data_IF_576273722573
#
_entry.id   IF_576273722573
#
_cell.length_a   1.000
_cell.length_b   1.000
_cell.length_c   1.000
_cell.angle_alpha   90.00
_cell.angle_beta   90.00
_cell.angle_gamma   90.00
#
_symmetry.space_group_name_H-M   'P 1'
#
loop_
_entity.id
_entity.type
_entity.pdbx_description
1 polymer ?
#
# COMPACT_ATOMS: atom_id res chain seq x y z
N UNK A 1 -10.92 -14.51 -4.01
CA UNK A 1 -9.33 -14.17 -4.74
C UNK A 1 -9.43 -12.70 -4.34
N UNK A 2 -10.75 -12.59 -4.42
CA UNK A 2 -11.14 -11.00 -3.54
C UNK A 2 -10.86 -10.87 -2.38
N UNK A 3 -10.68 -11.79 -1.98
CA UNK A 3 -10.39 -12.58 -0.55
C UNK A 3 -9.28 -12.12 -0.18
N UNK A 4 -8.19 -12.59 -0.59
CA UNK A 4 -6.62 -12.45 -0.59
C UNK A 4 -6.31 -10.72 -0.94
N UNK A 5 -6.98 -10.33 -2.07
CA UNK A 5 -7.07 -8.53 -2.35
C UNK A 5 -7.83 -7.86 -1.38
N UNK A 6 -8.47 -8.14 -0.45
CA UNK A 6 -8.85 -7.15 0.67
C UNK A 6 -8.81 -7.42 2.04
N UNK A 7 -7.85 -8.76 2.00
CA UNK A 7 -7.80 -8.86 3.65
C UNK A 7 -6.41 -8.02 3.81
N UNK A 8 -6.43 -7.22 4.86
CA UNK A 8 -5.07 -6.76 5.11
C UNK A 8 -4.23 -5.46 4.43
N UNK A 9 -5.57 -4.94 3.56
CA UNK A 9 -5.14 -4.07 2.35
C UNK A 9 -5.78 -2.45 2.88
N UNK A 10 -5.06 -1.63 3.96
CA UNK A 10 -5.69 -0.86 3.78
C UNK A 10 -4.81 0.28 2.97
N UNK A 11 -3.17 -0.58 2.35
CA UNK A 11 -2.76 -0.08 1.57
C UNK A 11 -3.14 0.20 -0.23
N UNK A 12 -4.09 -1.25 -0.53
CA UNK A 12 -5.27 -1.06 -1.43
C UNK A 12 -6.26 0.17 -1.48
N UNK A 13 -6.42 0.18 -0.32
CA UNK A 13 -7.71 1.49 -0.20
C UNK A 13 -6.42 2.74 0.06
N UNK A 14 -5.63 2.96 0.57
CA UNK A 14 -5.02 4.66 0.81
C UNK A 14 -5.00 4.53 -1.41
N UNK A 15 -4.28 3.40 -2.00
CA UNK A 15 -4.36 3.73 -3.32
C UNK A 15 -5.44 4.86 -4.16
N UNK A 16 -6.66 3.39 -3.61
CA UNK A 16 -8.02 4.14 -4.03
C UNK A 16 -8.51 5.28 -3.76
N UNK A 17 -7.89 6.01 -2.41
CA UNK A 17 -7.63 6.92 -2.08
C UNK A 17 -7.12 8.30 -3.03
N UNK A 18 -5.59 7.99 -3.40
CA UNK A 18 -4.54 8.83 -3.87
C UNK A 18 -5.55 8.61 -5.39
N UNK A 19 -6.17 7.72 -6.12
CA UNK A 19 -6.59 7.98 -7.01
C UNK A 19 -7.78 8.53 -7.22
N UNK A 20 -8.97 8.42 -6.35
CA UNK A 20 -9.92 9.38 -5.98
C UNK A 20 -9.93 11.09 -6.10
N UNK A 21 -8.89 11.15 -5.31
CA UNK A 21 -8.63 12.33 -4.96
C UNK A 21 -7.77 13.13 -5.50
N UNK A 22 -6.59 12.40 -6.75
CA UNK A 22 -5.69 12.71 -7.72
C UNK A 22 -5.53 12.56 -9.24
N UNK A 23 -5.91 11.44 -9.01
CA UNK A 23 -6.23 10.90 -10.89
C UNK A 23 -7.27 11.09 -11.51
N UNK A 24 -8.19 9.99 -10.54
CA UNK A 24 -9.56 9.95 -11.64
C UNK A 24 -9.56 9.06 -12.65
N UNK A 25 -8.76 8.02 -12.61
CA UNK A 25 -8.70 7.07 -13.78
C UNK A 25 -9.40 5.82 -13.33
N UNK A 26 -8.94 4.49 -14.08
CA UNK A 26 -9.29 3.38 -13.69
C UNK A 26 -8.53 1.72 -13.45
N UNK A 27 -8.45 1.42 -12.33
CA UNK A 27 -7.20 0.38 -12.49
C UNK A 27 -7.13 -0.30 -13.22
N UNK A 28 -6.13 -1.30 -14.25
CA UNK A 28 -6.40 -1.56 -15.21
C UNK A 28 -5.41 -3.16 -15.08
N UNK A 29 -5.59 -4.13 -15.01
CA UNK A 29 -4.92 -5.52 -15.34
C UNK A 29 -3.35 -5.50 -15.62
N UNK A 30 -2.45 -5.75 -15.61
CA UNK A 30 -1.13 -5.53 -16.27
C UNK A 30 -0.19 -5.87 -15.63
N UNK A 31 0.69 -7.22 -15.70
CA UNK A 31 2.04 -7.80 -15.38
C UNK A 31 1.72 -8.23 -13.96
N UNK A 32 0.27 -9.06 -13.52
CA UNK A 32 0.09 -9.64 -12.24
C UNK A 32 -0.74 -8.56 -11.32
N UNK A 33 -1.06 -7.04 -11.71
CA UNK A 33 -1.27 -6.40 -10.87
C UNK A 33 -2.35 -5.51 -11.14
N UNK A 34 -3.05 -4.69 -10.92
CA UNK A 34 -4.22 -3.43 -11.40
C UNK A 34 -3.28 -2.43 -11.13
N UNK A 35 -2.85 -1.27 -12.10
CA UNK A 35 -2.39 -0.62 -12.22
C UNK A 35 -2.96 0.60 -12.68
N UNK A 36 -2.73 1.98 -12.36
CA UNK A 36 -2.92 3.31 -13.08
C UNK A 36 -1.81 3.91 -13.15
N UNK A 37 -1.80 4.92 -14.06
CA UNK A 37 -0.58 6.25 -14.06
C UNK A 37 -0.99 7.22 -14.49
N UNK A 38 -0.20 8.21 -13.64
CA UNK A 38 -0.80 9.28 -14.00
C UNK A 38 0.12 10.49 -13.49
N UNK A 39 0.14 11.73 -12.77
CA UNK A 39 0.79 12.65 -11.78
C UNK A 39 -0.17 12.68 -10.54
N UNK A 40 1.22 13.07 -9.66
CA UNK A 40 1.00 14.10 -8.23
C UNK A 40 1.80 14.73 -8.55
N UNK A 41 1.29 15.81 -7.61
CA UNK A 41 2.59 16.93 -8.02
C UNK A 41 3.30 17.57 -8.56
N UNK A 42 3.47 17.04 -10.40
CA UNK A 42 4.19 16.95 -11.33
C UNK A 42 4.87 15.98 -11.19
N UNK A 43 4.81 14.60 -10.56
CA UNK A 43 5.40 13.60 -10.66
C UNK A 43 4.98 12.61 -11.05
N UNK A 44 5.58 12.04 -12.19
CA UNK A 44 4.84 10.41 -12.66
C UNK A 44 4.63 9.88 -11.57
N UNK A 45 3.50 8.92 -10.93
CA UNK A 45 3.63 7.92 -10.30
C UNK A 45 2.50 6.89 -10.84
N UNK A 46 2.96 5.95 -10.62
CA UNK A 46 2.19 4.24 -11.14
C UNK A 46 1.72 3.55 -9.68
N UNK A 47 0.57 3.51 -9.62
CA UNK A 47 -0.16 2.97 -8.26
C UNK A 47 -0.20 1.67 -8.59
N UNK A 48 0.23 0.75 -8.28
CA UNK A 48 0.09 -0.91 -8.08
C UNK A 48 -0.55 -1.42 -7.03
N UNK A 49 -1.45 -2.25 -7.72
CA UNK A 49 -1.99 -3.15 -6.80
C UNK A 49 -1.74 -4.42 -7.02
N UNK A 50 -0.65 -5.39 -6.45
CA UNK A 50 -0.61 -7.16 -6.77
C UNK A 50 -1.86 -7.61 -6.90
N UNK A 51 -1.97 -8.66 -8.02
CA UNK A 51 -3.25 -9.49 -7.97
C UNK A 51 -2.33 -10.98 -7.51
N UNK A 52 -1.78 -11.22 -6.98
CA UNK A 52 -0.89 -12.22 -6.63
C UNK A 52 -1.44 -12.85 -4.97
N UNK A 53 -1.11 -14.04 -4.63
CA UNK A 53 -0.63 -14.05 -3.38
C UNK A 53 -0.37 -13.20 -2.33
N UNK A 54 -0.36 -12.88 -1.01
CA UNK A 54 0.75 -11.74 -0.46
C UNK A 54 1.74 -12.36 -0.02
N UNK A 55 2.27 -13.51 0.05
CA UNK A 55 3.97 -14.07 -0.43
C UNK A 55 4.65 -13.99 -1.27
N UNK A 56 3.57 -13.70 -2.84
CA UNK A 56 4.20 -13.55 -3.90
C UNK A 56 4.17 -12.36 -4.24
N UNK A 57 4.14 -11.45 -3.39
CA UNK A 57 4.24 -9.79 -3.58
C UNK A 57 5.13 -9.40 -4.40
N UNK A 58 6.46 -9.82 -4.44
CA UNK A 58 7.78 -9.55 -5.18
C UNK A 58 7.69 -9.93 -6.32
N UNK A 59 7.05 -10.83 -7.14
CA UNK A 59 7.08 -11.29 -8.14
C UNK A 59 6.56 -10.29 -9.26
N UNK A 60 5.24 -9.86 -8.61
CA UNK A 60 4.36 -8.57 -8.89
C UNK A 60 5.34 -7.41 -9.29
N UNK A 61 5.95 -7.13 -8.10
CA UNK A 61 6.97 -6.05 -7.72
C UNK A 61 8.05 -5.93 -9.04
N UNK A 62 8.63 -7.19 -9.16
CA UNK A 62 10.05 -6.61 -10.15
C UNK A 62 9.22 -6.73 -11.45
N UNK A 63 8.60 -7.26 -11.47
CA UNK A 63 7.57 -7.49 -13.28
C UNK A 63 7.54 -5.98 -13.29
N UNK A 64 6.93 -4.75 -12.84
CA UNK A 64 6.91 -3.52 -12.74
C UNK A 64 8.13 -2.86 -12.47
N UNK A 65 8.94 -3.37 -11.82
CA UNK A 65 10.22 -2.39 -11.75
C UNK A 65 10.54 -2.98 -13.06
N UNK A 66 11.17 -4.20 -13.88
CA UNK A 66 11.87 -4.18 -15.08
C UNK A 66 11.00 -3.88 -16.07
N UNK A 67 9.87 -3.73 -16.36
CA UNK A 67 8.92 -2.74 -17.23
C UNK A 67 9.43 -1.50 -17.22
N UNK A 68 9.49 -0.67 -16.04
CA UNK A 68 9.00 0.55 -15.89
C UNK A 68 10.30 0.80 -15.93
N UNK A 69 11.50 0.25 -15.82
CA UNK A 69 12.87 0.69 -15.33
C UNK A 69 13.11 1.63 -14.18
N UNK A 70 12.63 1.40 -13.09
CA UNK A 70 12.71 2.28 -11.91
C UNK A 70 13.73 1.41 -11.21
N UNK A 71 14.09 2.44 -9.96
CA UNK A 71 14.97 2.15 -9.13
C UNK A 71 14.95 1.48 -7.72
N UNK A 72 15.34 1.08 -6.98
CA UNK A 72 15.06 -0.04 -5.63
C UNK A 72 13.97 1.56 -4.55
N UNK A 73 14.71 2.59 -5.07
CA UNK A 73 14.83 3.74 -3.58
C UNK A 73 13.35 4.54 -4.66
N UNK A 74 13.14 3.98 -5.79
CA UNK A 74 11.64 4.87 -6.36
C UNK A 74 10.73 3.83 -5.68
N UNK A 75 10.71 3.23 -5.28
CA UNK A 75 9.41 2.02 -5.28
C UNK A 75 9.13 2.11 -3.34
N UNK A 76 7.54 2.54 -3.48
CA UNK A 76 6.95 2.64 -2.17
C UNK A 76 6.32 1.34 -2.16
N UNK A 77 6.65 0.58 -0.99
CA UNK A 77 5.76 0.01 -0.93
C UNK A 77 4.62 -0.02 0.41
N UNK A 78 3.23 -0.17 0.88
CA UNK A 78 2.59 0.44 1.09
C UNK A 78 1.79 -0.64 1.83
N UNK A 79 1.50 -0.62 2.75
CA UNK A 79 1.09 -2.06 3.53
C UNK A 79 0.40 -1.86 5.03
N UNK A 80 -0.44 -2.38 5.79
CA UNK A 80 -0.91 -2.22 7.05
C UNK A 80 0.05 -3.11 7.90
N UNK A 81 0.12 -2.35 9.07
CA UNK A 81 1.41 -3.44 9.82
C UNK A 81 0.02 -3.37 11.64
N UNK A 82 0.52 -4.87 11.86
CA UNK A 82 -0.12 -5.00 13.11
C UNK A 82 0.79 -4.26 14.24
N UNK A 83 2.23 -4.05 14.01
CA UNK A 83 2.83 -3.87 15.30
C UNK A 83 2.93 -2.23 15.35
N UNK A 84 2.33 -1.71 14.50
CA UNK A 84 2.50 0.07 14.77
C UNK A 84 0.71 0.44 15.25
N UNK A 85 0.67 0.86 16.09
CA UNK A 85 -1.44 1.56 16.75
C UNK A 85 -1.47 1.73 15.63
N UNK A 86 -3.37 1.70 15.60
CA UNK A 86 -4.20 1.90 14.71
C UNK A 86 -4.10 3.70 14.45
N UNK A 87 -4.37 4.21 13.44
CA UNK A 87 -3.78 6.00 13.07
C UNK A 87 -2.69 6.29 13.03
N UNK A 88 -1.84 5.63 13.52
CA UNK A 88 -0.35 5.98 13.13
C UNK A 88 -0.18 5.58 11.81
N UNK A 89 1.00 6.33 10.85
CA UNK A 89 1.36 5.83 9.91
C UNK A 89 2.98 6.11 9.64
N UNK A 90 4.03 5.65 9.65
CA UNK A 90 4.98 5.47 9.74
C UNK A 90 5.59 5.17 8.47
N UNK A 91 6.76 5.97 7.94
CA UNK A 91 7.58 6.05 6.29
C UNK A 91 9.09 5.54 6.95
N UNK A 92 10.25 4.70 6.32
CA UNK A 92 11.37 4.82 6.07
C UNK A 92 11.56 4.21 4.80
N UNK A 93 12.94 4.89 4.15
CA UNK A 93 13.74 4.01 3.06
C UNK A 93 13.77 2.99 3.16
N UNK A 94 13.95 2.53 4.57
CA UNK A 94 14.85 0.90 4.35
C UNK A 94 14.93 0.38 5.79
N UNK A 95 15.17 -0.98 6.03
CA UNK A 95 14.65 -2.09 6.89
C UNK A 95 14.22 -3.19 6.68
N UNK A 96 14.25 -4.08 7.76
CA UNK A 96 13.68 -5.41 7.44
C UNK A 96 12.20 -5.27 7.30
N UNK A 97 11.69 -6.58 7.09
CA UNK A 97 10.17 -6.59 6.71
C UNK A 97 9.31 -7.25 7.66
N UNK A 98 9.98 -7.36 8.97
CA UNK A 98 9.15 -7.71 10.37
C UNK A 98 8.23 -8.92 10.11
N UNK A 99 7.42 -8.82 10.30
CA UNK A 99 6.25 -10.51 9.98
C UNK A 99 5.67 -10.32 9.09
N UNK A 100 5.56 -8.80 8.07
CA UNK A 100 4.29 -8.47 6.98
C UNK A 100 5.24 -9.88 6.28
N UNK A 101 4.84 -10.93 5.51
CA UNK A 101 4.54 -11.98 4.63
C UNK A 101 4.75 -11.24 2.80
N UNK A 102 3.99 -10.30 2.70
CA UNK A 102 4.33 -9.83 1.15
C UNK A 102 5.89 -8.57 1.23
N UNK A 103 6.18 -7.98 2.16
CA UNK A 103 7.16 -7.27 2.62
C UNK A 103 8.35 -8.24 2.20
N UNK A 104 8.05 -9.30 3.05
CA UNK A 104 9.36 -10.61 3.09
C UNK A 104 9.79 -10.97 1.80
N UNK A 105 8.50 -11.00 0.86
CA UNK A 105 8.64 -11.90 -0.62
C UNK A 105 9.55 -10.71 -1.31
N UNK A 106 8.58 -9.25 -1.14
CA UNK A 106 9.58 -8.47 -1.88
C UNK A 106 11.24 -7.89 -1.28
N UNK A 107 11.38 -7.88 -0.10
CA UNK A 107 12.95 -7.81 0.46
C UNK A 107 13.63 -9.28 -0.27
N UNK A 108 13.45 -10.21 -0.47
CA UNK A 108 13.96 -11.54 -0.76
C UNK A 108 14.16 -11.38 -2.41
N UNK A 109 13.02 -10.75 -3.04
CA UNK A 109 13.04 -10.73 -4.62
C UNK A 109 13.99 -10.02 -5.34
N UNK A 110 13.65 -8.96 -4.26
CA UNK A 110 14.70 -7.67 -4.90
C UNK A 110 15.97 -7.97 -4.28
N UNK A 111 16.48 -8.81 -3.63
CA UNK A 111 17.43 -8.78 -2.59
C UNK A 111 18.52 -7.72 -1.80
N UNK A 112 17.49 -6.68 -1.35
CA UNK A 112 17.57 -5.62 -0.63
C UNK A 112 16.69 -5.32 0.53
N UNK A 113 17.30 -4.88 1.40
CA UNK A 113 16.20 -4.07 2.36
C UNK A 113 15.96 -2.82 2.09
N UNK A 114 16.74 -2.15 1.36
CA UNK A 114 16.80 -0.67 1.41
C UNK A 114 15.66 -0.27 -0.35
N UNK A 115 14.39 -0.15 0.27
CA UNK A 115 13.47 -0.19 -0.38
C UNK A 115 12.06 0.28 0.53
N UNK A 116 12.12 2.22 -0.06
CA UNK A 116 11.21 3.08 0.66
C UNK A 116 9.72 2.05 1.17
N UNK A 117 9.13 1.62 2.57
CA UNK A 117 7.88 1.80 2.77
C UNK A 117 6.93 2.57 3.65
N UNK A 118 6.02 2.72 3.19
CA UNK A 118 4.93 3.21 3.99
C UNK A 118 4.38 2.01 4.96
N UNK A 119 4.00 2.33 6.25
CA UNK A 119 3.11 1.49 7.15
C UNK A 119 1.90 2.05 7.71
N UNK A 120 0.80 1.63 7.33
CA UNK A 120 -0.22 2.22 8.14
C UNK A 120 -0.29 1.49 9.19
N UNK A 121 -0.73 1.52 10.72
CA UNK A 121 -0.86 1.06 11.79
C UNK A 121 -2.18 0.41 11.64
N UNK A 122 -2.53 -1.03 12.42
CA UNK A 122 -3.78 -1.47 12.43
C UNK A 122 -3.75 -2.54 14.11
N UNK A 123 -2.51 -1.86 14.71
CA UNK A 123 -2.55 -2.63 15.68
C UNK A 123 -3.69 -2.18 16.99
N UNK A 124 -4.18 -2.73 17.96
CA UNK A 124 -5.33 -2.27 19.13
C UNK A 124 -6.32 -2.29 18.36
N UNK A 125 -6.74 -2.63 17.03
CA UNK A 125 -7.90 -2.77 16.31
C UNK A 125 -8.19 -4.17 16.75
N UNK A 126 -9.66 -4.12 16.77
CA UNK A 126 -10.25 -5.80 17.13
C UNK A 126 -9.67 -6.57 15.86
N UNK A 127 -9.66 -8.07 16.36
CA UNK A 127 -9.76 -8.92 15.07
C UNK A 127 -10.80 -8.51 14.07
N UNK A 128 -11.44 -8.54 14.42
CA UNK A 128 -12.80 -8.44 14.10
C UNK A 128 -12.85 -7.73 13.31
N UNK A 129 -12.85 -6.37 13.57
CA UNK A 129 -12.75 -5.21 12.81
C UNK A 129 -11.54 -4.98 11.64
N UNK A 130 -10.35 -5.57 11.92
CA UNK A 130 -9.42 -5.47 10.95
C UNK A 130 -10.18 -6.29 9.92
N UNK A 131 -10.45 -7.50 10.12
CA UNK A 131 -11.29 -8.09 8.76
C UNK A 131 -12.53 -7.46 8.58
N UNK A 132 -13.23 -6.43 9.10
CA UNK A 132 -14.18 -5.98 8.67
C UNK A 132 -13.69 -4.89 7.71
N UNK A 133 -12.64 -4.00 8.25
CA UNK A 133 -11.98 -3.26 7.45
C UNK A 133 -11.68 -3.70 5.71
N UNK A 134 -11.24 -4.38 5.55
CA UNK A 134 -10.66 -5.23 4.75
C UNK A 134 -12.21 -5.80 3.64
N UNK A 135 -12.73 -6.19 4.56
CA UNK A 135 -13.75 -7.13 3.20
C UNK A 135 -14.99 -5.69 3.07
N UNK A 136 -15.51 -5.22 4.36
CA UNK A 136 -16.87 -4.26 3.89
C UNK A 136 -16.65 -2.72 5.09
N UNK A 137 -16.31 -2.13 4.31
CA UNK A 137 -16.61 -0.81 4.09
C UNK A 137 -17.48 0.10 4.69
N UNK A 138 -18.63 -0.37 3.65
CA UNK A 138 -19.97 0.07 3.53
C UNK A 138 -20.47 -0.48 5.20
N UNK A 139 -20.50 -1.09 5.99
CA UNK A 139 -20.40 -1.74 7.38
C UNK A 139 -20.00 -1.09 8.32
N UNK A 140 -19.21 0.18 8.04
CA UNK A 140 -18.54 0.93 9.32
C UNK A 140 -19.24 2.03 9.18
N UNK A 141 -19.58 2.67 10.52
CA UNK A 141 -20.21 4.19 10.89
C UNK A 141 -19.64 4.97 10.10
N UNK A 142 -19.73 6.05 10.28
CA UNK A 142 -19.65 7.45 9.56
C UNK A 142 -19.00 7.67 10.55
N UNK A 143 -18.63 7.37 11.65
CA UNK A 143 -17.27 7.97 12.80
C UNK A 143 -16.02 7.34 12.16
N UNK A 144 -16.17 5.71 11.87
CA UNK A 144 -15.08 5.22 11.57
C UNK A 144 -14.61 5.54 10.02
N UNK A 145 -15.52 6.00 9.27
CA UNK A 145 -15.25 6.11 7.93
C UNK A 145 -14.29 7.37 7.96
N UNK A 146 -14.76 8.34 8.86
CA UNK A 146 -13.98 9.74 8.76
C UNK A 146 -12.64 9.57 9.40
N UNK A 147 -12.47 8.04 10.10
CA UNK A 147 -11.13 8.12 11.00
C UNK A 147 -10.00 7.75 10.12
N UNK A 148 -10.82 6.32 9.35
CA UNK A 148 -9.88 6.25 8.21
C UNK A 148 -9.49 7.38 7.21
N UNK A 149 -10.27 8.34 7.19
CA UNK A 149 -9.95 9.44 6.19
C UNK A 149 -8.80 9.82 6.82
N UNK A 150 -9.03 10.29 8.18
CA UNK A 150 -8.11 10.84 9.03
C UNK A 150 -6.73 10.48 8.74
N UNK A 151 -6.32 9.18 8.73
CA UNK A 151 -5.37 7.99 8.81
C UNK A 151 -5.15 8.40 6.99
N UNK A 152 -5.64 8.32 6.15
CA UNK A 152 -5.61 8.36 4.75
C UNK A 152 -4.41 9.91 4.89
N UNK A 153 -5.22 10.82 5.16
CA UNK A 153 -4.72 12.09 5.12
C UNK A 153 -3.20 11.92 5.97
N UNK A 154 -2.92 11.08 6.29
CA UNK A 154 -1.73 11.72 7.57
C UNK A 154 -0.85 10.61 6.47
N UNK A 155 -1.67 8.97 5.76
CA UNK A 155 -0.35 8.54 4.88
C UNK A 155 -0.14 9.57 3.79
N UNK A 156 -0.66 9.93 3.13
CA UNK A 156 -0.46 11.39 2.02
C UNK A 156 0.60 12.25 2.26
N UNK A 157 1.12 12.91 3.94
CA UNK A 157 1.74 13.14 3.93
C UNK A 157 3.00 12.74 3.84
N UNK A 158 2.75 11.64 4.27
CA UNK A 158 4.23 10.60 4.06
C UNK A 158 4.83 10.54 2.81
N UNK A 159 3.44 9.79 2.45
CA UNK A 159 3.68 9.87 0.58
C UNK A 159 4.56 10.52 0.29
N UNK A 160 3.85 12.04 0.51
CA UNK A 160 4.61 13.28 -0.29
C UNK A 160 6.07 13.03 0.12
N UNK A 161 6.64 13.10 1.40
CA UNK A 161 7.72 12.86 1.79
C UNK A 161 8.56 12.00 0.79
N UNK A 162 8.16 10.80 0.65
CA UNK A 162 8.62 9.89 -0.49
C UNK A 162 9.00 10.90 -1.74
N UNK A 163 7.93 11.39 -2.64
CA UNK A 163 8.10 11.98 -3.58
C UNK A 163 8.90 13.14 -3.64
N UNK A 164 8.82 13.80 -3.08
CA UNK A 164 9.72 14.91 -2.52
C UNK A 164 11.21 14.71 -2.67
N UNK A 165 11.70 13.90 -2.32
CA UNK A 165 13.06 13.40 -1.55
C UNK A 165 14.00 13.45 -2.49
#
# INVERSE_FOLDING_TARGET
>A
MEYENTKHNLGFMFLDFLNKNYLGGEFKTFKNSKIIEGNIDNEKVILAKPQTYMNLSGDAVIKLKNWYKVDNNDILVIYDDFDIPFESVRYRDSGSAGTHNGMKDIVNKLATKDIPRLRIGTGGLKKENQEVISFVLSKFSKNELDELNIVFEKAYLKFKEFLDK
#
